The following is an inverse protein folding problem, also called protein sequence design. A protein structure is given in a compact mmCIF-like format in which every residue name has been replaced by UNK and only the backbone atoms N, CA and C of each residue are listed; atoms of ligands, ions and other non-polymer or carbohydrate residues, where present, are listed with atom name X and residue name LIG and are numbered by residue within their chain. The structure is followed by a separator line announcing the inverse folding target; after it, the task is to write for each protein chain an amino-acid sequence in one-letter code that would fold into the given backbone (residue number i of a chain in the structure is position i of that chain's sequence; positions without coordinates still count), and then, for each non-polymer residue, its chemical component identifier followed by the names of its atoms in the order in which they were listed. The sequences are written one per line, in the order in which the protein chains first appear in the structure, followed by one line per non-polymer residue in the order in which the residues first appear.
data_IF_866235406247
#
_entry.id   IF_866235406247
#
_cell.length_a   1.000
_cell.length_b   1.000
_cell.length_c   1.000
_cell.angle_alpha   90.00
_cell.angle_beta   90.00
_cell.angle_gamma   90.00
#
_symmetry.space_group_name_H-M   'P 1'
#
loop_
_entity.id
_entity.type
_entity.pdbx_description
1 polymer ?
#
# COMPACT_ATOMS: atom_id res chain seq x y z
N UNK A 1 -50.89 -56.12 -12.65
CA UNK A 1 -50.27 -56.57 -13.95
C UNK A 1 -49.25 -56.15 -13.23
N UNK A 2 -48.52 -57.07 -13.21
CA UNK A 2 -46.83 -57.06 -13.07
C UNK A 2 -45.48 -56.37 -13.75
N UNK A 3 -44.81 -56.07 -13.39
CA UNK A 3 -42.99 -55.89 -13.97
C UNK A 3 -42.69 -54.91 -13.95
N UNK A 4 -41.43 -54.05 -13.85
CA UNK A 4 -40.47 -55.02 -12.91
C UNK A 4 -39.26 -54.29 -12.78
N UNK A 5 -38.51 -54.16 -11.51
CA UNK A 5 -37.50 -53.63 -10.86
C UNK A 5 -36.34 -53.50 -11.83
N UNK A 6 -35.67 -52.33 -12.18
CA UNK A 6 -34.33 -52.13 -13.15
C UNK A 6 -33.92 -51.31 -11.89
N UNK A 7 -32.72 -51.89 -11.31
CA UNK A 7 -31.72 -51.36 -10.46
C UNK A 7 -30.44 -50.98 -11.09
N UNK A 8 -30.30 -49.65 -10.99
CA UNK A 8 -29.12 -49.32 -11.77
C UNK A 8 -28.70 -48.58 -10.50
N UNK A 9 -27.17 -49.55 -10.30
CA UNK A 9 -26.60 -48.12 -9.01
C UNK A 9 -25.82 -47.18 -9.76
N UNK A 10 -25.86 -46.14 -9.11
CA UNK A 10 -25.90 -45.00 -9.72
C UNK A 10 -24.21 -45.05 -8.91
N UNK A 11 -23.07 -45.41 -9.05
CA UNK A 11 -21.94 -44.72 -8.87
C UNK A 11 -21.70 -43.72 -8.55
N UNK A 12 -21.41 -42.80 -7.64
CA UNK A 12 -21.33 -41.59 -6.79
C UNK A 12 -19.83 -41.47 -7.41
N UNK A 13 -19.84 -40.82 -8.02
CA UNK A 13 -17.86 -40.63 -8.45
C UNK A 13 -17.98 -39.04 -7.90
N UNK A 14 -17.55 -39.23 -6.23
CA UNK A 14 -17.13 -37.78 -5.27
C UNK A 14 -15.80 -37.67 -6.15
N UNK A 15 -15.92 -36.99 -7.17
CA UNK A 15 -15.02 -35.99 -7.21
C UNK A 15 -13.90 -35.39 -6.30
N UNK A 16 -13.17 -35.59 -5.49
CA UNK A 16 -12.49 -34.74 -4.77
C UNK A 16 -11.74 -33.54 -4.92
N UNK A 17 -12.55 -32.59 -4.51
CA UNK A 17 -11.70 -30.97 -5.18
C UNK A 17 -10.71 -30.68 -4.06
N UNK A 18 -9.17 -31.23 -4.45
CA UNK A 18 -8.32 -31.37 -4.07
C UNK A 18 -7.93 -29.66 -2.98
N UNK A 19 -8.65 -29.18 -2.18
CA UNK A 19 -8.38 -27.78 -1.68
C UNK A 19 -6.79 -27.36 -1.71
N UNK A 20 -6.15 -26.96 -3.02
CA UNK A 20 -5.01 -26.41 -2.77
C UNK A 20 -5.15 -25.19 -2.09
N UNK A 21 -4.27 -25.12 -0.42
CA UNK A 21 -4.41 -24.16 0.35
C UNK A 21 -3.77 -23.08 -0.48
N UNK A 22 -4.24 -21.69 -0.48
CA UNK A 22 -4.05 -20.54 -0.97
C UNK A 22 -2.57 -20.35 0.22
N UNK A 23 -1.54 -20.00 -0.40
CA UNK A 23 -0.24 -19.53 0.23
C UNK A 23 -0.80 -18.66 1.13
N UNK A 24 0.32 -18.99 2.45
CA UNK A 24 -0.66 -17.55 3.21
C UNK A 24 -0.27 -16.04 2.83
N UNK A 25 -1.48 -15.43 2.96
CA UNK A 25 -1.03 -13.87 2.38
C UNK A 25 0.23 -13.17 3.15
N UNK A 26 0.93 -12.75 2.60
CA UNK A 26 2.54 -12.62 2.84
C UNK A 26 1.62 -10.66 2.76
N UNK A 27 1.16 -10.91 4.24
CA UNK A 27 0.78 -9.46 4.72
C UNK A 27 1.87 -8.61 5.17
N UNK A 28 2.46 -7.31 5.19
CA UNK A 28 3.54 -6.53 5.80
C UNK A 28 2.88 -6.67 7.55
N UNK A 29 3.80 -6.33 8.57
CA UNK A 29 4.07 -6.72 9.70
C UNK A 29 2.93 -6.14 10.81
N UNK A 30 2.38 -4.95 9.99
CA UNK A 30 1.87 -3.76 9.79
C UNK A 30 0.71 -3.39 9.12
N UNK A 31 0.47 -3.94 8.28
CA UNK A 31 -0.10 -3.65 7.21
C UNK A 31 0.13 -1.96 6.46
N UNK A 32 1.07 -2.33 5.40
CA UNK A 32 1.30 -1.62 4.62
C UNK A 32 0.11 -0.37 3.65
N UNK A 33 -0.23 0.73 3.54
CA UNK A 33 -0.96 1.41 2.88
C UNK A 33 -0.44 1.40 1.63
N UNK A 34 -1.12 1.76 0.65
CA UNK A 34 -0.98 1.59 -0.78
C UNK A 34 -2.16 2.37 -1.69
N UNK A 35 -1.45 3.62 -2.08
CA UNK A 35 -1.93 4.92 -2.14
C UNK A 35 -1.33 5.08 -3.84
N UNK A 36 -2.69 3.95 -4.70
CA UNK A 36 -2.01 4.01 -6.18
C UNK A 36 -3.22 4.88 -7.07
N UNK A 37 -3.06 6.12 -7.99
CA UNK A 37 -3.81 6.54 -9.22
C UNK A 37 -3.45 8.04 -9.28
N UNK A 38 -4.45 8.47 -9.73
CA UNK A 38 -4.21 9.88 -9.92
C UNK A 38 -5.00 11.28 -9.41
N UNK A 39 -4.61 12.07 -9.23
CA UNK A 39 -5.51 12.94 -8.26
C UNK A 39 -6.92 12.62 -7.20
N UNK A 40 -6.11 11.99 -6.80
CA UNK A 40 -6.82 11.38 -5.01
C UNK A 40 -6.59 12.32 -4.14
N UNK A 41 -7.63 12.30 -3.27
CA UNK A 41 -7.59 12.67 -2.00
C UNK A 41 -7.97 12.15 -0.67
N UNK A 42 -6.85 11.59 0.06
CA UNK A 42 -6.97 10.28 0.85
C UNK A 42 -6.02 10.79 2.27
N UNK A 43 -6.96 10.31 3.37
CA UNK A 43 -6.29 10.31 4.95
C UNK A 43 -6.38 8.80 5.31
N UNK A 44 -5.25 8.32 5.49
CA UNK A 44 -4.80 7.45 6.32
C UNK A 44 -4.19 7.50 7.83
N UNK A 45 -4.33 6.68 8.46
CA UNK A 45 -3.76 6.18 10.00
C UNK A 45 -2.23 5.13 9.31
N UNK A 46 -1.67 5.49 9.49
CA UNK A 46 -0.24 4.87 9.31
C UNK A 46 -0.32 3.54 10.19
N UNK A 47 -0.28 3.38 11.60
CA UNK A 47 -0.57 2.87 12.65
C UNK A 47 0.83 2.45 12.65
N UNK A 48 1.98 2.92 12.90
CA UNK A 48 3.47 2.28 12.59
C UNK A 48 3.54 1.59 11.36
N UNK A 49 2.99 1.87 10.27
CA UNK A 49 3.06 0.52 8.74
C UNK A 49 4.08 1.40 7.81
N UNK A 50 4.14 1.14 6.86
CA UNK A 50 4.79 2.05 5.62
C UNK A 50 3.14 2.84 5.03
N UNK A 51 3.43 3.91 4.17
CA UNK A 51 2.88 4.43 3.54
C UNK A 51 3.60 4.80 2.56
N UNK A 52 2.80 4.04 1.12
CA UNK A 52 3.21 4.36 -0.57
C UNK A 52 2.49 4.78 -1.60
N UNK A 53 2.66 5.34 -1.79
CA UNK A 53 1.90 6.55 -2.79
C UNK A 53 3.04 6.38 -4.03
N UNK A 54 1.80 6.48 -4.87
CA UNK A 54 2.44 5.90 -6.50
C UNK A 54 1.66 6.52 -7.47
N UNK A 55 1.92 7.27 -8.37
CA UNK A 55 1.13 8.22 -9.35
C UNK A 55 1.34 9.90 -9.06
N UNK A 56 -0.18 10.09 -9.75
CA UNK A 56 0.19 11.74 -9.99
C UNK A 56 -0.78 12.83 -9.13
N UNK A 57 -0.46 13.92 -8.81
CA UNK A 57 -1.31 14.93 -8.31
C UNK A 57 -1.95 14.40 -7.15
N UNK A 58 -1.19 13.00 -6.30
CA UNK A 58 -2.34 12.74 -5.07
C UNK A 58 -1.64 13.67 -3.60
N UNK A 59 -2.86 13.90 -2.81
CA UNK A 59 -2.90 14.68 -1.53
C UNK A 59 -3.06 13.46 -0.68
N UNK A 60 -2.03 13.51 0.12
CA UNK A 60 -2.51 12.28 1.34
C UNK A 60 -2.15 12.82 2.30
N UNK A 61 -2.85 12.98 3.45
CA UNK A 61 -2.35 13.12 4.76
C UNK A 61 -2.43 11.81 5.75
N UNK A 62 -1.24 11.91 6.15
CA UNK A 62 -0.89 10.47 6.80
C UNK A 62 -0.82 10.66 8.57
N UNK A 63 -1.98 10.36 9.41
CA UNK A 63 -2.26 10.52 10.67
C UNK A 63 -1.22 9.24 11.56
N UNK A 64 -1.01 9.97 12.47
CA UNK A 64 -0.19 8.94 13.51
C UNK A 64 1.10 8.66 13.25
N UNK A 65 1.99 8.09 13.37
CA UNK A 65 3.15 7.13 13.12
C UNK A 65 3.70 6.55 11.95
N UNK A 66 3.97 6.98 10.82
CA UNK A 66 4.35 5.86 9.73
C UNK A 66 6.08 5.77 10.30
N UNK A 67 6.05 4.06 9.82
CA UNK A 67 7.45 3.60 9.73
C UNK A 67 8.37 4.58 8.43
N UNK A 68 8.19 4.62 7.44
CA UNK A 68 8.21 4.93 6.64
C UNK A 68 7.26 5.60 5.50
N UNK A 69 7.63 6.62 4.35
CA UNK A 69 7.34 7.42 3.54
C UNK A 69 7.91 7.03 2.38
N UNK A 70 7.28 6.07 1.69
CA UNK A 70 7.76 6.13 -0.10
C UNK A 70 6.60 7.06 -0.97
N UNK A 71 7.27 7.23 -1.66
CA UNK A 71 6.03 8.51 -2.92
C UNK A 71 7.18 8.34 -4.39
N UNK A 72 6.39 7.93 -5.18
CA UNK A 72 6.83 7.41 -6.57
C UNK A 72 5.48 8.29 -7.62
N UNK A 73 6.27 8.73 -9.00
CA UNK A 73 5.91 9.38 -10.00
C UNK A 73 5.80 11.30 -9.83
N UNK A 74 4.67 11.63 -9.95
CA UNK A 74 4.78 13.14 -9.83
C UNK A 74 3.70 14.27 -9.08
N UNK A 75 4.23 15.44 -8.97
CA UNK A 75 2.99 16.23 -8.53
C UNK A 75 2.25 15.53 -7.12
N UNK A 76 2.55 14.71 -6.47
CA UNK A 76 2.08 14.34 -5.31
C UNK A 76 2.55 14.80 -3.64
N UNK A 77 1.65 15.59 -3.08
CA UNK A 77 1.51 16.46 -2.11
C UNK A 77 1.21 15.24 -0.57
N UNK A 78 2.21 15.25 0.25
CA UNK A 78 2.03 14.36 1.56
C UNK A 78 2.24 15.05 2.33
N UNK A 79 1.27 14.98 3.46
CA UNK A 79 1.35 15.60 5.07
C UNK A 79 1.25 14.69 5.58
N UNK A 80 2.81 14.76 6.89
CA UNK A 80 2.78 13.40 7.27
C UNK A 80 2.69 13.90 9.41
N UNK A 81 2.06 13.25 10.17
CA UNK A 81 2.18 13.67 11.55
C UNK A 81 3.73 13.29 11.91
N UNK A 82 4.12 12.08 12.10
CA UNK A 82 4.93 11.51 12.58
C UNK A 82 6.44 10.47 10.83
N UNK A 83 6.74 10.46 10.88
CA UNK A 83 7.89 9.75 10.40
C UNK A 83 8.67 9.06 11.21
N UNK A 84 9.23 7.55 11.38
CA UNK A 84 10.24 7.22 12.51
C UNK A 84 11.68 6.81 11.67
N UNK A 85 11.47 6.05 10.45
CA UNK A 85 12.44 5.79 9.48
C UNK A 85 12.69 6.42 9.02
N UNK A 86 12.36 6.33 7.26
CA UNK A 86 12.59 6.43 6.16
C UNK A 86 11.64 7.62 5.25
N UNK A 87 12.47 8.61 4.85
CA UNK A 87 11.09 9.22 3.76
C UNK A 87 12.19 8.87 2.18
N UNK A 88 11.37 8.13 1.70
CA UNK A 88 11.65 7.86 0.20
C UNK A 88 11.12 8.62 -1.05
N UNK A 89 11.80 9.11 -1.98
CA UNK A 89 11.00 9.88 -2.67
C UNK A 89 11.58 9.47 -4.28
N UNK A 90 10.92 9.16 -5.00
CA UNK A 90 11.07 8.87 -6.63
C UNK A 90 10.58 9.72 -7.54
N UNK A 91 11.04 10.43 -8.82
CA UNK A 91 10.50 11.12 -9.16
C UNK A 91 10.74 12.56 -9.23
N UNK A 92 9.71 13.65 -9.62
CA UNK A 92 9.67 15.08 -9.43
C UNK A 92 8.65 16.09 -9.32
N UNK A 93 8.83 16.60 -8.87
CA UNK A 93 7.49 18.30 -7.98
C UNK A 93 6.82 17.50 -6.63
N UNK A 94 7.64 16.59 -6.49
CA UNK A 94 6.96 15.72 -4.70
C UNK A 94 7.12 17.00 -3.73
N UNK A 95 6.28 17.28 -2.92
CA UNK A 95 6.04 17.63 -1.48
C UNK A 95 5.98 16.44 -0.49
N UNK A 96 6.26 16.67 0.27
CA UNK A 96 6.30 16.13 1.72
C UNK A 96 6.88 16.84 3.08
N UNK A 97 5.77 17.27 3.66
CA UNK A 97 5.54 17.57 4.61
C UNK A 97 5.62 16.29 5.74
N UNK A 98 6.28 16.57 6.95
CA UNK A 98 6.39 15.81 8.23
C UNK A 98 6.16 16.67 9.64
N UNK A 99 5.60 16.95 10.53
CA UNK A 99 5.45 17.05 11.47
C UNK A 99 6.84 16.74 12.62
N UNK A 100 6.92 15.59 12.98
CA UNK A 100 7.56 15.27 13.77
C UNK A 100 8.71 13.42 13.55
N UNK A 101 9.45 13.00 14.32
CA UNK A 101 10.00 12.34 13.73
C UNK A 101 11.96 12.54 13.34
N UNK A 102 12.38 11.65 13.01
CA UNK A 102 13.65 11.85 12.79
C UNK A 102 14.41 10.78 11.44
N UNK A 103 13.64 10.83 10.26
CA UNK A 103 13.53 10.24 9.16
C UNK A 103 15.18 10.07 8.64
N UNK A 104 15.51 9.27 8.04
CA UNK A 104 16.54 9.07 7.03
C UNK A 104 15.78 9.81 5.41
N UNK A 105 16.16 10.65 4.89
CA UNK A 105 15.51 11.29 4.14
C UNK A 105 16.44 11.14 2.29
N UNK A 106 15.86 10.01 1.54
CA UNK A 106 16.57 9.80 0.33
C UNK A 106 15.39 10.23 -1.30
N UNK A 107 15.97 11.33 -1.17
CA UNK A 107 15.37 11.87 -2.59
C UNK A 107 16.09 12.01 -3.64
N UNK A 108 15.40 10.47 -4.23
CA UNK A 108 16.34 9.84 -5.76
C UNK A 108 16.14 10.94 -6.79
N UNK A 109 15.04 11.42 -6.52
CA UNK A 109 14.60 12.59 -7.95
C UNK A 109 15.71 13.66 -8.02
N UNK A 110 16.26 14.40 -7.17
CA UNK A 110 17.87 14.97 -6.70
C UNK A 110 18.92 14.27 -7.70
N UNK A 111 19.28 12.86 -7.56
CA UNK A 111 19.94 12.25 -8.37
C UNK A 111 19.79 12.80 -9.91
N UNK A 112 18.69 12.60 -10.41
CA UNK A 112 18.55 13.17 -11.80
C UNK A 112 18.39 14.37 -12.15
N UNK A 113 18.75 15.31 -11.15
CA UNK A 113 18.35 17.22 -11.74
C UNK A 113 16.69 17.04 -11.32
N UNK A 114 16.09 16.56 -10.88
CA UNK A 114 14.47 16.35 -10.67
C UNK A 114 14.59 17.00 -8.86
N UNK A 115 13.35 18.41 -8.74
CA UNK A 115 13.37 18.82 -7.84
C UNK A 115 12.12 18.48 -6.84
N UNK A 116 12.25 17.95 -5.40
CA UNK A 116 10.98 17.90 -4.89
C UNK A 116 11.08 18.88 -3.34
N UNK A 117 10.28 19.00 -2.67
CA UNK A 117 10.19 19.55 -1.35
C UNK A 117 10.39 18.86 -0.04
N UNK A 118 11.05 18.35 0.38
CA UNK A 118 10.92 17.55 1.60
C UNK A 118 11.64 18.72 2.47
N UNK A 119 10.15 18.43 3.86
CA UNK A 119 10.54 19.18 4.81
C UNK A 119 10.13 19.05 6.04
N UNK A 120 10.52 19.01 7.17
CA UNK A 120 9.85 19.22 8.47
C UNK A 120 9.40 20.94 9.03
N UNK A 121 7.70 20.76 9.08
CA UNK A 121 7.19 21.44 9.63
C UNK A 121 6.41 21.74 11.32
N UNK A 122 6.56 22.65 11.52
CA UNK A 122 5.68 22.93 12.99
C UNK A 122 4.70 22.41 12.72
N UNK A 123 4.82 21.69 14.00
CA UNK A 123 3.02 20.81 14.27
C UNK A 123 2.18 21.79 14.93
#
# INVERSE_FOLDING_TARGET
MQWTTVAGSLAACILGCAAVAAPPAAHAKNGDTHIIGQDLQQTVDCNDATLLVNGSGNSVTALGNCYAVTVMGSSNTIVADSVSHDITVYGYDQTVFYHSGQPFIWDRGRELGMVNRLQQVPG
#
